data_IF_679558964945
#
_entry.id   IF_679558964945
#
_cell.length_a   1.000
_cell.length_b   1.000
_cell.length_c   1.000
_cell.angle_alpha   90.00
_cell.angle_beta   90.00
_cell.angle_gamma   90.00
#
_symmetry.space_group_name_H-M   'P 1'
#
loop_
_entity.id
_entity.type
_entity.pdbx_description
1 polymer ?
#
# COMPACT_ATOMS: atom_id res chain seq x y z
N UNK A 1 -6.02 -9.48 20.32
CA UNK A 1 -6.22 -9.21 19.02
C UNK A 1 -6.89 -8.07 19.03
N UNK A 2 -6.34 -6.87 19.17
CA UNK A 2 -6.81 -5.72 19.08
C UNK A 2 -5.97 -4.61 18.15
N UNK A 3 -4.76 -5.24 17.07
CA UNK A 3 -4.02 -4.29 16.46
C UNK A 3 -4.49 -4.39 15.46
N UNK A 4 -5.19 -5.91 14.62
CA UNK A 4 -5.49 -5.74 13.31
C UNK A 4 -6.68 -5.15 12.93
N UNK A 5 -7.66 -4.36 13.75
CA UNK A 5 -9.30 -3.70 13.35
C UNK A 5 -8.15 -1.97 13.39
N UNK A 6 -7.46 -2.04 13.96
CA UNK A 6 -6.81 -0.75 13.90
C UNK A 6 -5.91 -0.58 12.27
N UNK A 7 -5.66 -1.52 12.38
CA UNK A 7 -4.39 -1.39 11.00
C UNK A 7 -5.51 -0.80 9.80
N UNK A 8 -6.57 -1.55 9.58
CA UNK A 8 -7.33 -2.28 8.84
C UNK A 8 -8.58 -0.56 8.55
N UNK A 9 -8.77 0.16 9.74
CA UNK A 9 -9.61 1.02 10.10
C UNK A 9 -8.65 2.40 9.28
N UNK A 10 -7.27 2.27 9.34
CA UNK A 10 -6.29 3.71 8.82
C UNK A 10 -6.11 2.88 7.37
N UNK A 11 -5.93 1.45 7.07
CA UNK A 11 -5.71 1.20 5.62
C UNK A 11 -7.11 1.94 4.80
N UNK A 12 -8.23 1.35 5.06
CA UNK A 12 -9.35 2.44 4.55
C UNK A 12 -9.53 3.52 4.65
N UNK A 13 -9.14 4.50 5.72
CA UNK A 13 -9.20 5.94 5.37
C UNK A 13 -7.93 6.30 4.33
N UNK A 14 -7.01 5.67 4.41
CA UNK A 14 -6.29 6.50 3.11
C UNK A 14 -6.50 5.61 2.04
N UNK A 15 -7.20 4.83 1.55
CA UNK A 15 -7.44 4.04 0.47
C UNK A 15 -8.94 5.04 -0.30
N UNK A 16 -9.31 5.63 0.53
CA UNK A 16 -10.42 6.74 0.52
C UNK A 16 -9.52 8.05 0.38
N UNK A 17 -8.75 8.20 1.00
CA UNK A 17 -7.52 9.45 0.29
C UNK A 17 -7.38 9.62 -0.87
N UNK A 18 -6.69 7.84 -1.46
CA UNK A 18 -6.16 7.83 -2.17
C UNK A 18 -7.24 7.72 -3.49
N UNK A 19 -8.12 7.62 -3.19
CA UNK A 19 -9.30 7.64 -4.29
C UNK A 19 -9.98 9.18 -4.89
N UNK A 20 -9.65 10.25 -4.05
CA UNK A 20 -10.55 11.08 -3.69
C UNK A 20 -8.99 11.78 -4.62
N UNK A 21 -8.19 11.67 -4.25
CA UNK A 21 -6.97 12.59 -4.59
C UNK A 21 -6.42 12.09 -5.86
N UNK A 22 -6.99 10.45 -6.75
CA UNK A 22 -6.80 10.16 -7.67
C UNK A 22 -8.15 10.74 -8.76
N UNK A 23 -9.21 10.76 -8.08
CA UNK A 23 -10.28 11.75 -9.03
C UNK A 23 -9.53 13.15 -8.85
N UNK A 24 -9.26 13.90 -8.16
CA UNK A 24 -8.62 15.45 -8.31
C UNK A 24 -8.05 15.56 -9.38
N UNK A 25 -7.27 14.38 -9.63
CA UNK A 25 -5.84 14.49 -10.57
C UNK A 25 -4.72 14.41 -10.34
N UNK A 26 -4.20 14.46 -8.46
CA UNK A 26 -3.22 15.14 -7.72
C UNK A 26 -2.68 13.54 -7.29
N UNK A 27 -1.67 13.60 -8.87
CA UNK A 27 -0.45 12.81 -9.20
C UNK A 27 0.38 12.42 -7.85
N UNK A 28 0.50 13.62 -7.23
CA UNK A 28 1.45 13.30 -5.54
C UNK A 28 0.98 13.24 -4.72
N UNK A 29 -0.26 13.51 -4.32
CA UNK A 29 -0.95 13.13 -3.58
C UNK A 29 -1.67 11.45 -3.56
N UNK A 30 -2.34 11.10 -4.55
CA UNK A 30 -2.43 9.99 -5.00
C UNK A 30 -1.14 9.09 -5.02
N UNK A 31 -0.01 9.20 -5.33
CA UNK A 31 1.52 8.37 -4.90
C UNK A 31 1.66 8.42 -3.39
N UNK A 32 1.69 9.55 -2.72
CA UNK A 32 1.75 9.68 -1.08
C UNK A 32 0.59 8.68 -0.40
N UNK A 33 -0.12 8.92 -0.32
CA UNK A 33 -1.74 8.07 -0.50
C UNK A 33 -1.10 6.74 -0.56
N UNK A 34 -1.12 6.55 -1.89
CA UNK A 34 -0.39 4.45 -1.80
C UNK A 34 0.86 3.96 -0.89
N UNK A 35 1.49 5.22 -1.23
CA UNK A 35 3.06 4.74 0.00
C UNK A 35 2.92 4.83 1.39
N UNK A 36 2.09 5.42 2.14
CA UNK A 36 1.69 5.63 2.87
C UNK A 36 0.74 4.33 3.90
N UNK A 37 0.24 3.79 2.77
CA UNK A 37 -0.67 2.79 3.02
C UNK A 37 0.02 1.39 3.18
N UNK A 38 1.84 1.24 2.04
CA UNK A 38 2.69 0.68 2.27
C UNK A 38 3.44 0.52 3.82
N UNK A 39 4.15 1.98 3.87
CA UNK A 39 4.54 2.22 5.15
C UNK A 39 3.42 1.95 6.56
N UNK A 40 2.47 2.10 6.40
CA UNK A 40 1.55 1.58 7.43
C UNK A 40 1.55 0.26 7.99
N UNK A 41 1.43 -0.81 6.73
CA UNK A 41 1.72 -2.41 6.34
C UNK A 41 3.26 -2.83 7.15
N UNK A 42 3.77 -2.46 6.47
CA UNK A 42 5.36 -2.59 6.82
C UNK A 42 5.98 -2.40 8.50
N UNK A 43 5.44 -1.23 9.01
CA UNK A 43 5.48 -0.68 10.17
C UNK A 43 5.01 -1.55 11.14
N UNK A 44 3.74 -2.09 10.60
CA UNK A 44 2.61 -3.07 11.52
C UNK A 44 3.22 -4.38 11.52
N UNK A 45 4.08 -4.64 10.86
CA UNK A 45 4.91 -6.23 10.23
C UNK A 45 3.73 -6.68 9.57
N UNK A 46 2.48 -6.51 8.90
CA UNK A 46 1.40 -7.04 8.27
C UNK A 46 1.89 -7.24 6.85
N UNK A 47 2.88 -8.60 6.47
CA UNK A 47 3.28 -8.78 5.33
C UNK A 47 2.04 -9.02 4.55
N UNK A 48 0.90 -10.25 5.20
CA UNK A 48 0.11 -10.56 4.25
C UNK A 48 -0.61 -9.23 3.54
N UNK A 49 -1.46 -8.23 4.55
CA UNK A 49 -1.65 -6.94 4.06
C UNK A 49 -1.30 -6.30 3.22
N UNK A 50 0.38 -6.21 3.42
CA UNK A 50 1.29 -5.38 2.55
C UNK A 50 0.89 -5.99 1.05
N UNK A 51 0.99 -7.01 1.09
CA UNK A 51 0.59 -7.78 -0.50
C UNK A 51 -0.65 -7.41 -0.83
N UNK A 52 -1.57 -8.17 -0.48
CA UNK A 52 -2.84 -7.57 -0.45
C UNK A 52 -3.16 -6.01 -0.76
N UNK A 53 -2.73 -5.27 -0.08
CA UNK A 53 -2.81 -3.65 -0.94
C UNK A 53 -1.96 -3.84 -2.05
N UNK A 54 -1.02 -4.15 -2.27
CA UNK A 54 -0.23 -3.78 -3.10
C UNK A 54 -0.72 -4.33 -5.10
N UNK A 55 -1.42 -5.73 -4.84
CA UNK A 55 -2.42 -5.98 -5.20
C UNK A 55 -3.70 -5.71 -5.72
N UNK A 56 -4.18 -5.06 -5.24
CA UNK A 56 -5.66 -4.09 -4.95
C UNK A 56 -4.97 -2.59 -5.62
N UNK A 57 -4.14 -1.75 -5.65
CA UNK A 57 -4.11 -0.95 -5.78
C UNK A 57 -3.21 -0.77 -7.36
N UNK A 58 -2.76 -1.97 -7.75
CA UNK A 58 -2.20 -2.57 -9.23
C UNK A 58 -3.17 -3.17 -9.91
N UNK A 59 -4.26 -3.70 -9.54
CA UNK A 59 -5.29 -4.28 -10.26
C UNK A 59 -6.24 -3.36 -10.48
N UNK A 60 -6.46 -1.84 -9.48
CA UNK A 60 -7.43 -0.62 -9.95
C UNK A 60 -7.17 -0.22 -11.37
N UNK A 61 -8.84 -0.33 -11.91
CA UNK A 61 -9.09 0.67 -13.40
C UNK A 61 -8.50 1.81 -12.99
N UNK A 62 -7.83 2.66 -13.87
CA UNK A 62 -7.51 4.01 -14.15
C UNK A 62 -6.70 4.67 -12.74
N UNK A 63 -5.51 3.57 -12.46
CA UNK A 63 -4.56 4.01 -11.21
C UNK A 63 -3.81 4.88 -12.21
N UNK A 64 -2.81 5.69 -11.92
CA UNK A 64 -1.59 6.21 -12.19
C UNK A 64 -0.42 5.56 -12.14
N UNK A 65 -0.16 5.91 -13.36
CA UNK A 65 1.03 5.15 -13.55
C UNK A 65 2.42 5.22 -12.83
N UNK A 66 2.34 6.84 -12.33
CA UNK A 66 3.32 7.50 -11.16
C UNK A 66 3.28 6.14 -9.85
N UNK A 67 2.11 6.07 -9.29
CA UNK A 67 1.34 5.82 -8.07
C UNK A 67 1.88 4.57 -8.12
N UNK A 68 1.54 3.44 -9.02
CA UNK A 68 2.30 2.33 -9.06
C UNK A 68 4.23 2.15 -9.36
N UNK A 69 4.31 2.99 -9.74
CA UNK A 69 5.53 2.90 -10.25
C UNK A 69 6.43 3.13 -8.42
N UNK A 70 5.96 4.44 -7.89
CA UNK A 70 6.42 4.42 -6.65
C UNK A 70 6.21 3.59 -5.49
N UNK A 71 5.08 2.67 -5.50
CA UNK A 71 5.28 1.53 -4.54
C UNK A 71 5.49 0.41 -4.60
N UNK A 72 5.51 -0.01 -6.34
CA UNK A 72 7.07 -1.25 -6.92
C UNK A 72 8.11 -0.59 -6.22
N UNK A 73 8.66 0.67 -6.31
CA UNK A 73 9.70 1.18 -6.04
C UNK A 73 9.85 1.11 -4.29
N UNK A 74 8.91 1.14 -3.36
CA UNK A 74 9.15 1.14 -2.15
C UNK A 74 8.85 -0.32 -1.69
N UNK A 75 8.19 -1.47 -1.96
CA UNK A 75 7.98 -2.23 -2.05
C UNK A 75 9.28 -3.45 -2.37
N UNK A 76 10.10 -3.05 -2.93
CA UNK A 76 11.41 -3.31 -3.33
C UNK A 76 12.40 -3.49 -2.52
N UNK A 77 12.19 -1.80 -1.64
CA UNK A 77 13.50 -1.43 -0.36
C UNK A 77 12.94 -2.83 0.95
N UNK A 78 11.66 -3.28 1.09
CA UNK A 78 10.98 -4.07 2.05
C UNK A 78 11.85 -5.72 1.67
N UNK A 79 11.90 -6.30 0.32
CA UNK A 79 12.23 -7.59 0.76
C UNK A 79 13.38 -8.03 1.49
N UNK A 80 14.70 -7.27 1.20
CA UNK A 80 15.61 -7.68 2.34
C UNK A 80 14.90 -7.95 3.50
N UNK A 81 13.79 -7.07 3.89
CA UNK A 81 13.43 -7.39 5.18
C UNK A 81 12.23 -8.37 5.74
N UNK A 82 11.79 -8.66 4.35
CA UNK A 82 10.55 -10.05 4.63
C UNK A 82 11.49 -11.18 4.90
N UNK A 83 10.14 -11.69 6.19
CA UNK A 83 10.38 -13.22 6.62
C UNK A 83 10.56 -13.74 5.54
N UNK A 84 11.68 -14.43 5.25
CA UNK A 84 11.94 -15.60 4.05
C UNK A 84 10.96 -16.41 3.78
N UNK A 85 9.98 -16.55 2.99
CA UNK A 85 9.09 -17.40 3.06
C UNK A 85 10.10 -18.63 1.76
N UNK A 86 10.73 -19.54 2.76
CA UNK A 86 11.70 -20.81 2.23
C UNK A 86 10.52 -21.23 1.54
N UNK A 87 10.84 -22.17 0.44
CA UNK A 87 10.32 -22.63 -0.50
C UNK A 87 10.04 -24.59 0.50
N UNK A 88 9.35 -24.69 0.68
CA UNK A 88 9.24 -26.49 0.85
C UNK A 88 9.11 -26.88 -0.37
#
# INVERSE_FOLDING_TARGET
>A
MEGDGKLEAQIEALLNVEKQMRQAGDVASTRKAATDILQLCFEARAWKTLNEQIVLLSKRRGQLKQAVQAMVQQAMQYIDQTPILTPR
#
